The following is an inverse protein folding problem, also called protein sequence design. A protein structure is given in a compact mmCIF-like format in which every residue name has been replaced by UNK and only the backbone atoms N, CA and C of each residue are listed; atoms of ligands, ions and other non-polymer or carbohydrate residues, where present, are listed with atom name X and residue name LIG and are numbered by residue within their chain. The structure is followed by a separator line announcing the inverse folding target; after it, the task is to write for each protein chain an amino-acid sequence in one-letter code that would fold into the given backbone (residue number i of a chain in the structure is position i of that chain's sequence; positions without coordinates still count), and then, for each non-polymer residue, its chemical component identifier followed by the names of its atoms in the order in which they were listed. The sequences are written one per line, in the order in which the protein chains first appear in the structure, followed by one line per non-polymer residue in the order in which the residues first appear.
data_IF_797792755346
#
_entry.id   IF_797792755346
#
_cell.length_a   1.000
_cell.length_b   1.000
_cell.length_c   1.000
_cell.angle_alpha   90.00
_cell.angle_beta   90.00
_cell.angle_gamma   90.00
#
_symmetry.space_group_name_H-M   'P 1'
#
loop_
_entity.id
_entity.type
_entity.pdbx_description
1 polymer ?
#
# COMPACT_ATOMS: atom_id res chain seq x y z
N UNK A 1 -5.59 -68.88 10.47
CA UNK A 1 -6.07 -67.92 11.02
C UNK A 1 -5.11 -66.80 11.06
N UNK A 2 -3.76 -66.61 10.89
CA UNK A 2 -2.91 -65.62 10.54
C UNK A 2 -2.42 -65.21 9.81
N UNK A 3 -3.15 -65.57 8.45
CA UNK A 3 -3.05 -64.73 6.81
C UNK A 3 -4.05 -63.46 7.31
N UNK A 4 -5.20 -63.49 7.88
CA UNK A 4 -6.01 -62.46 8.26
C UNK A 4 -5.96 -61.32 9.13
N UNK A 5 -5.14 -61.55 10.14
CA UNK A 5 -4.45 -60.82 10.93
C UNK A 5 -3.31 -59.43 10.29
N UNK A 6 -2.40 -60.72 9.43
CA UNK A 6 -1.70 -59.49 8.54
C UNK A 6 -2.00 -58.62 7.67
N UNK A 7 -3.12 -58.80 7.28
CA UNK A 7 -3.50 -57.91 6.11
C UNK A 7 -4.50 -56.81 5.98
N UNK A 8 -5.74 -57.22 7.56
CA UNK A 8 -6.07 -56.01 8.54
C UNK A 8 -4.93 -54.99 8.81
N UNK A 9 -3.59 -55.05 9.42
CA UNK A 9 -2.64 -54.36 9.56
C UNK A 9 -1.78 -53.69 8.70
N UNK A 10 -2.05 -54.28 7.84
CA UNK A 10 -1.52 -53.66 6.58
C UNK A 10 -1.81 -52.64 5.71
N UNK A 11 -3.59 -53.12 5.97
CA UNK A 11 -4.70 -51.95 5.00
C UNK A 11 -5.44 -50.88 5.87
N UNK A 12 -4.82 -50.98 8.04
CA UNK A 12 -4.69 -50.12 8.37
C UNK A 12 -3.83 -48.66 8.32
N UNK A 13 -2.38 -49.59 8.40
CA UNK A 13 -1.22 -48.72 8.00
C UNK A 13 -1.34 -48.13 6.77
N UNK A 14 -2.37 -48.23 5.85
CA UNK A 14 -2.36 -47.90 4.40
C UNK A 14 -3.36 -46.55 4.72
N UNK A 15 -4.45 -46.98 5.19
CA UNK A 15 -5.35 -45.55 5.86
C UNK A 15 -4.71 -44.76 6.19
N UNK A 16 -4.08 -45.02 7.58
CA UNK A 16 -3.26 -44.20 8.49
C UNK A 16 -2.55 -42.86 7.64
N UNK A 17 -1.76 -43.74 6.81
CA UNK A 17 -0.65 -42.66 6.00
C UNK A 17 -1.21 -42.11 5.21
N UNK A 18 -2.31 -42.32 4.75
CA UNK A 18 -2.92 -41.83 3.59
C UNK A 18 -3.48 -40.40 3.90
N UNK A 19 -4.22 -40.43 5.43
CA UNK A 19 -4.77 -39.89 6.36
C UNK A 19 -4.09 -38.49 6.65
N UNK A 20 -2.47 -39.02 7.30
CA UNK A 20 -1.84 -38.21 7.31
C UNK A 20 -1.32 -37.50 6.07
N UNK A 21 -0.64 -37.90 5.06
CA UNK A 21 -0.29 -36.77 3.61
C UNK A 21 -1.86 -35.86 3.06
N UNK A 22 -3.19 -36.33 3.31
CA UNK A 22 -4.36 -35.52 2.63
C UNK A 22 -4.03 -34.60 3.92
N UNK A 23 -3.85 -34.76 5.58
CA UNK A 23 -4.14 -33.91 6.40
C UNK A 23 -2.68 -32.95 6.01
N UNK A 24 -2.18 -33.01 5.61
CA UNK A 24 -0.57 -32.04 5.24
C UNK A 24 -0.82 -31.32 4.41
N UNK A 25 -1.78 -32.08 2.98
CA UNK A 25 -2.07 -31.81 2.17
C UNK A 25 -3.21 -30.02 2.38
N UNK A 26 -4.20 -30.91 3.56
CA UNK A 26 -5.00 -29.59 3.54
C UNK A 26 -4.44 -28.94 4.22
N UNK A 27 -3.10 -28.92 5.16
CA UNK A 27 -2.57 -27.80 6.04
C UNK A 27 -2.25 -26.58 5.18
N UNK A 28 -0.98 -27.09 4.10
CA UNK A 28 -0.21 -26.86 3.39
C UNK A 28 -1.32 -25.70 2.27
N UNK A 29 -2.33 -26.62 1.54
CA UNK A 29 -3.58 -25.89 1.11
C UNK A 29 -4.52 -24.40 1.49
N UNK A 30 -4.48 -24.54 3.41
CA UNK A 30 -4.89 -23.24 3.71
C UNK A 30 -3.96 -22.68 3.76
N UNK A 31 -2.84 -22.72 3.92
CA UNK A 31 -1.53 -21.57 4.51
C UNK A 31 -1.40 -20.90 3.20
N UNK A 32 -1.38 -21.58 1.78
CA UNK A 32 -1.31 -21.17 1.04
C UNK A 32 -2.42 -20.38 0.42
N UNK A 33 -3.64 -20.56 0.63
CA UNK A 33 -4.25 -19.63 0.62
C UNK A 33 -4.40 -18.26 1.33
N UNK A 34 -3.95 -18.37 2.50
CA UNK A 34 -4.15 -17.01 4.09
C UNK A 34 -2.89 -16.09 3.27
N UNK A 35 -2.26 -16.89 3.18
CA UNK A 35 -0.65 -16.25 2.42
C UNK A 35 -1.37 -15.36 1.14
N UNK A 36 -1.97 -16.05 0.29
CA UNK A 36 -2.19 -15.14 -1.15
C UNK A 36 -2.91 -13.97 -0.73
N UNK A 37 -4.08 -14.42 0.34
CA UNK A 37 -5.02 -13.61 1.08
C UNK A 37 -4.46 -12.46 1.49
N UNK A 38 -3.31 -12.44 2.20
CA UNK A 38 -2.75 -11.38 2.77
C UNK A 38 -1.49 -10.69 1.84
N UNK A 39 -1.29 -11.44 0.88
CA UNK A 39 -0.50 -10.99 -0.54
C UNK A 39 -1.06 -9.74 -0.69
N UNK A 40 -2.82 -10.09 -1.49
CA UNK A 40 -3.46 -9.23 -2.28
C UNK A 40 -3.62 -8.07 -1.48
N UNK A 41 -4.50 -7.87 -0.16
CA UNK A 41 -4.47 -7.03 0.36
C UNK A 41 -3.38 -6.23 0.80
N UNK A 42 -1.75 -6.68 1.18
CA UNK A 42 -1.03 -6.03 1.07
C UNK A 42 -0.55 -5.07 -0.24
N UNK A 43 -0.53 -5.61 -1.28
CA UNK A 43 -0.58 -5.52 -2.59
C UNK A 43 -1.49 -3.91 -2.83
N UNK A 44 -2.48 -4.42 -2.92
CA UNK A 44 -3.32 -2.46 -2.71
C UNK A 44 -3.06 -1.82 -2.24
N UNK A 45 -2.74 -2.01 -0.38
CA UNK A 45 -2.46 -1.21 0.45
C UNK A 45 -1.01 -0.12 -0.38
N UNK A 46 0.00 -1.14 -1.27
CA UNK A 46 0.58 -0.84 -1.27
C UNK A 46 0.64 -0.09 -2.84
N UNK A 47 -0.06 0.42 -3.55
CA UNK A 47 -0.51 0.70 -4.71
C UNK A 47 -1.27 1.79 -4.10
N UNK A 48 -1.89 2.28 -3.08
CA UNK A 48 -2.98 2.97 -2.49
C UNK A 48 -1.71 4.25 -2.56
N UNK A 49 -0.78 3.51 -1.47
CA UNK A 49 0.50 4.44 -1.12
C UNK A 49 1.20 5.32 -1.95
N UNK A 50 1.32 4.25 -3.06
CA UNK A 50 2.17 5.17 -4.32
C UNK A 50 1.31 6.46 -4.98
N UNK A 51 0.00 5.90 -4.87
CA UNK A 51 -0.80 6.68 -5.21
C UNK A 51 -0.82 7.78 -4.71
N UNK A 52 -0.93 8.17 -3.72
CA UNK A 52 -1.36 9.18 -2.44
C UNK A 52 0.22 9.82 -2.42
N UNK A 53 1.21 9.08 -2.58
CA UNK A 53 2.89 10.10 -2.94
C UNK A 53 2.73 10.94 -4.20
N UNK A 54 2.47 10.51 -5.59
CA UNK A 54 2.22 10.77 -6.50
C UNK A 54 1.03 11.84 -6.26
N UNK A 55 0.45 11.81 -6.05
CA UNK A 55 -0.62 12.75 -5.36
C UNK A 55 0.40 14.26 -4.54
N UNK A 56 0.83 13.90 -3.34
CA UNK A 56 1.38 14.42 -2.90
C UNK A 56 2.70 15.17 -3.76
N UNK A 57 3.51 14.81 -4.44
CA UNK A 57 4.63 15.62 -5.50
C UNK A 57 3.83 16.12 -6.48
N UNK A 58 2.62 15.69 -7.11
CA UNK A 58 1.81 16.68 -7.77
C UNK A 58 1.47 17.97 -7.49
N UNK A 59 1.19 18.12 -5.89
CA UNK A 59 0.97 19.02 -5.02
C UNK A 59 1.77 20.17 -4.93
N UNK A 60 3.25 19.44 -4.89
CA UNK A 60 4.69 20.16 -4.30
C UNK A 60 4.64 20.98 -5.94
N UNK A 61 4.80 20.05 -6.63
CA UNK A 61 5.31 20.33 -8.24
C UNK A 61 4.23 21.92 -8.63
N UNK A 62 2.82 21.79 -8.34
CA UNK A 62 2.09 23.38 -8.52
C UNK A 62 2.78 24.01 -7.71
N UNK A 63 3.01 23.39 -6.84
CA UNK A 63 3.27 24.91 -4.85
C UNK A 63 4.76 25.35 -5.71
N UNK A 64 5.61 24.61 -6.45
CA UNK A 64 6.68 24.92 -6.93
C UNK A 64 6.42 25.88 -8.16
N UNK A 65 5.80 25.68 -9.42
CA UNK A 65 5.41 26.17 -10.18
C UNK A 65 4.87 27.89 -9.87
N UNK A 66 4.37 27.53 -8.73
CA UNK A 66 3.72 29.31 -8.73
C UNK A 66 4.60 30.03 -7.40
N UNK A 67 5.74 29.40 -7.32
CA UNK A 67 6.77 30.32 -6.60
C UNK A 67 7.52 30.66 -7.73
N UNK A 68 7.95 29.85 -8.83
CA UNK A 68 8.75 30.22 -9.63
C UNK A 68 8.22 31.37 -10.47
N UNK A 69 6.83 31.10 -10.73
CA UNK A 69 6.55 32.34 -11.37
C UNK A 69 5.41 33.37 -11.14
N UNK A 70 6.17 33.35 -9.90
CA UNK A 70 5.13 34.30 -8.94
C UNK A 70 4.05 34.92 -9.61
N UNK A 71 3.28 33.39 -9.07
CA UNK A 71 1.86 33.14 -9.11
C UNK A 71 0.97 33.38 -8.25
N UNK A 72 -0.52 33.32 -8.16
CA UNK A 72 -0.59 33.19 -7.51
C UNK A 72 -2.63 32.82 -8.03
N UNK A 73 -2.89 32.05 -8.64
CA UNK A 73 -4.26 31.40 -9.52
C UNK A 73 -5.65 31.71 -8.57
N UNK A 74 -5.35 30.82 -7.21
CA UNK A 74 -6.32 30.28 -6.05
C UNK A 74 -6.37 31.41 -5.53
N UNK A 75 -5.24 32.17 -4.72
CA UNK A 75 -5.68 33.50 -3.90
C UNK A 75 -5.38 32.75 -2.75
N UNK A 76 -4.69 32.07 -2.37
CA UNK A 76 -4.21 31.10 -1.17
C UNK A 76 -2.71 31.56 -0.62
N UNK A 77 -1.96 32.11 -1.42
CA UNK A 77 -0.74 32.55 -1.19
C UNK A 77 -0.01 31.71 -2.26
N UNK A 78 1.52 32.35 -2.37
CA UNK A 78 2.31 31.68 -3.47
C UNK A 78 2.79 30.39 -2.59
N UNK A 79 2.10 29.19 -3.35
CA UNK A 79 3.15 28.25 -3.03
C UNK A 79 2.20 27.24 -1.90
N UNK A 80 0.92 27.71 -1.61
CA UNK A 80 0.06 26.82 -1.60
C UNK A 80 -1.01 26.41 -2.25
N UNK A 81 -1.21 25.51 -2.43
CA UNK A 81 -2.30 24.52 -3.49
C UNK A 81 -3.47 24.02 -2.03
N UNK A 82 -4.56 24.55 -2.49
CA UNK A 82 -5.53 24.18 -1.60
C UNK A 82 -6.29 22.70 -2.17
N UNK A 83 -6.85 21.92 -1.41
CA UNK A 83 -7.40 20.72 -1.60
C UNK A 83 -8.01 20.37 -2.76
N UNK A 84 -7.29 19.84 -3.76
CA UNK A 84 -7.88 19.61 -4.97
C UNK A 84 -8.12 17.89 -5.23
N UNK A 85 -8.57 17.65 -6.42
CA UNK A 85 -9.14 16.82 -6.32
C UNK A 85 -8.21 16.10 -7.81
N UNK A 86 -7.58 14.97 -7.54
CA UNK A 86 -7.14 14.41 -8.83
C UNK A 86 -7.12 12.72 -8.95
N UNK A 87 -7.86 12.19 -10.29
CA UNK A 87 -8.87 10.82 -10.02
C UNK A 87 -9.21 10.38 -9.02
N UNK A 88 -8.81 9.52 -8.34
CA UNK A 88 -9.32 8.83 -6.65
C UNK A 88 -8.68 9.58 -5.51
N UNK A 89 -8.32 10.54 -5.86
CA UNK A 89 -7.59 11.08 -4.58
C UNK A 89 -7.45 12.67 -4.27
N UNK A 90 -7.40 13.19 -3.50
CA UNK A 90 -7.07 14.62 -3.11
C UNK A 90 -5.85 14.72 -2.82
N UNK A 91 -4.88 16.14 -3.10
CA UNK A 91 -3.98 16.43 -3.18
C UNK A 91 -4.00 17.85 -2.60
N UNK A 92 -3.03 18.52 -1.62
CA UNK A 92 -2.59 20.00 -0.90
C UNK A 92 -1.72 20.33 -1.03
N UNK A 93 -1.15 21.39 -1.11
CA UNK A 93 0.79 21.90 -0.68
C UNK A 93 0.46 23.22 0.48
N UNK A 94 1.52 23.38 1.19
CA UNK A 94 1.36 24.45 1.86
C UNK A 94 3.08 25.09 2.41
N UNK A 95 2.97 26.02 1.74
CA UNK A 95 4.12 26.93 1.81
C UNK A 95 4.53 27.55 3.02
N UNK A 96 5.57 27.18 3.67
CA UNK A 96 6.41 28.09 5.05
C UNK A 96 7.59 28.75 4.98
N UNK A 97 6.91 30.19 4.66
CA UNK A 97 8.66 30.81 4.37
C UNK A 97 9.35 31.00 5.50
N UNK A 98 8.98 30.99 6.38
CA UNK A 98 10.01 30.66 7.83
C UNK A 98 11.11 30.13 7.69
N UNK A 99 10.60 28.82 7.37
CA UNK A 99 11.73 27.38 7.14
C UNK A 99 11.51 26.83 5.91
N UNK A 100 11.30 28.71 4.71
CA UNK A 100 11.87 27.74 3.29
C UNK A 100 11.09 26.55 2.68
N UNK A 101 9.97 25.97 3.61
CA UNK A 101 9.95 24.31 3.49
C UNK A 101 8.18 24.63 2.34
N UNK A 102 8.38 23.48 1.15
CA UNK A 102 7.02 23.39 0.93
C UNK A 102 6.98 21.83 1.12
N UNK A 103 5.69 22.00 1.61
CA UNK A 103 4.85 20.10 1.99
C UNK A 103 3.64 19.93 0.95
N UNK A 104 3.70 18.94 0.80
CA UNK A 104 2.74 18.22 -0.21
C UNK A 104 2.27 17.26 0.21
N UNK A 105 1.08 17.42 0.71
CA UNK A 105 0.16 16.31 1.07
C UNK A 105 -0.63 15.49 -0.19
N UNK A 106 -0.79 13.65 0.28
CA UNK A 106 -1.71 13.16 -0.83
C UNK A 106 -2.43 12.49 -0.03
N UNK A 107 -3.64 12.24 -0.86
CA UNK A 107 -4.62 10.88 -0.08
C UNK A 107 -5.30 10.34 -0.98
N UNK A 108 -5.25 8.97 -0.60
CA UNK A 108 -6.38 8.03 -1.54
C UNK A 108 -6.51 6.82 -0.46
N UNK A 109 -7.92 6.68 -0.83
CA UNK A 109 -8.36 5.75 0.26
C UNK A 109 -8.09 6.18 1.62
N UNK A 110 -7.70 5.10 2.28
CA UNK A 110 -6.63 5.40 3.82
C UNK A 110 -5.38 5.58 3.79
N UNK A 111 -4.75 5.70 2.46
CA UNK A 111 -2.92 6.05 2.92
C UNK A 111 -3.43 7.67 2.77
N UNK A 112 -2.16 8.37 3.32
CA UNK A 112 -1.89 9.51 2.92
C UNK A 112 -0.23 9.42 3.11
N UNK A 113 -0.15 10.04 2.48
CA UNK A 113 1.48 10.66 2.09
C UNK A 113 1.92 12.10 1.94
N UNK A 114 2.97 12.55 2.77
CA UNK A 114 3.47 13.86 2.67
C UNK A 114 5.23 13.65 2.46
N UNK A 115 4.88 14.87 2.05
CA UNK A 115 6.25 15.56 0.89
C UNK A 115 6.66 16.26 1.24
N UNK A 116 8.18 16.69 1.70
CA UNK A 116 8.66 17.93 2.27
C UNK A 116 10.31 18.31 1.52
N UNK A 117 9.80 19.41 1.19
CA UNK A 117 11.28 19.92 0.66
C UNK A 117 11.38 21.20 0.92
N UNK A 118 12.33 21.22 1.22
CA UNK A 118 13.35 21.88 1.93
C UNK A 118 13.88 23.13 0.75
N UNK A 119 13.90 24.81 0.98
CA UNK A 119 14.96 25.02 -0.49
C UNK A 119 15.60 26.16 0.36
N UNK A 120 16.91 26.23 -0.48
CA UNK A 120 17.66 27.67 -0.12
C UNK A 120 17.67 28.62 -1.40
N UNK A 121 17.05 29.96 -0.62
CA UNK A 121 16.80 31.14 -1.68
C UNK A 121 18.66 31.37 -1.90
N UNK A 122 19.14 31.34 -2.59
CA UNK A 122 20.74 31.76 -2.98
C UNK A 122 20.46 33.26 -3.51
#
# INVERSE_FOLDING_TARGET
MKARSRLIGKQGAVLITTIIILTFLAVLGMSLIAFLFSRTAYSQMQLDRLRALYLAESGISKALWELRFDVDPDGDGQGNIPKKKLGDGFFWARHNFQTSTLTGTGEVNKARRVVQIKYSAI
#
